data_IF_029317126893
#
_entry.id   IF_029317126893
#
_cell.length_a   1.000
_cell.length_b   1.000
_cell.length_c   1.000
_cell.angle_alpha   90.00
_cell.angle_beta   90.00
_cell.angle_gamma   90.00
#
_symmetry.space_group_name_H-M   'P 1'
#
loop_
_entity.id
_entity.type
_entity.pdbx_description
1 polymer ?
#
# COMPACT_ATOMS: atom_id res chain seq x y z
N UNK A 1 -10.85 -13.68 -13.71
CA UNK A 1 -10.11 -12.54 -13.25
C UNK A 1 -8.66 -12.91 -12.65
N UNK A 2 -7.64 -12.81 -13.69
CA UNK A 2 -6.70 -13.25 -12.56
C UNK A 2 -6.03 -12.37 -11.90
N UNK A 3 -5.91 -12.95 -10.54
CA UNK A 3 -5.74 -12.37 -9.33
C UNK A 3 -4.28 -11.05 -9.31
N UNK A 4 -4.63 -10.27 -9.11
CA UNK A 4 -3.68 -8.85 -8.56
C UNK A 4 -2.99 -8.95 -7.46
N UNK A 5 -2.07 -9.28 -7.37
CA UNK A 5 -1.10 -9.80 -6.08
C UNK A 5 -0.06 -9.37 -5.98
N UNK A 6 0.25 -8.31 -4.86
CA UNK A 6 1.34 -7.98 -4.66
C UNK A 6 1.17 -9.56 -3.35
N UNK A 7 3.20 -9.50 -3.43
CA UNK A 7 3.55 -10.52 -2.86
C UNK A 7 4.61 -10.42 -2.09
N UNK A 8 4.62 -10.33 -0.40
CA UNK A 8 5.32 -10.22 0.59
C UNK A 8 6.20 -12.01 0.71
N UNK A 9 7.64 -11.97 0.46
CA UNK A 9 8.14 -13.43 0.76
C UNK A 9 9.28 -13.14 1.17
N UNK A 10 10.04 -14.41 1.36
CA UNK A 10 11.47 -14.65 1.94
C UNK A 10 12.11 -15.67 1.50
N UNK A 11 13.14 -15.97 0.99
CA UNK A 11 13.85 -17.19 1.21
C UNK A 11 14.28 -17.98 2.58
N UNK A 12 14.26 -18.99 2.59
CA UNK A 12 14.34 -19.95 3.73
C UNK A 12 16.00 -20.46 3.17
N UNK A 13 16.58 -21.40 4.75
CA UNK A 13 17.47 -22.05 4.26
C UNK A 13 18.28 -22.88 2.70
N UNK A 14 16.97 -23.38 2.38
CA UNK A 14 16.75 -24.49 2.07
C UNK A 14 16.71 -23.91 -0.06
N UNK A 15 17.10 -22.46 0.17
CA UNK A 15 17.03 -21.49 -1.28
C UNK A 15 15.72 -21.50 -1.59
N UNK A 16 14.28 -21.97 -0.60
CA UNK A 16 13.40 -21.66 -1.31
C UNK A 16 12.14 -20.59 -0.90
N UNK A 17 11.93 -19.95 -1.89
CA UNK A 17 10.92 -18.33 -2.24
C UNK A 17 9.91 -18.91 -1.35
N UNK A 18 9.61 -18.32 -0.11
CA UNK A 18 8.35 -18.91 0.69
C UNK A 18 7.66 -17.39 0.95
N UNK A 19 6.40 -17.46 0.04
CA UNK A 19 5.26 -15.93 0.74
C UNK A 19 4.84 -16.15 1.46
N UNK A 20 5.20 -14.72 2.63
CA UNK A 20 4.79 -14.83 3.80
C UNK A 20 3.78 -14.19 3.66
N UNK A 21 2.82 -13.18 2.45
CA UNK A 21 1.66 -13.10 2.75
C UNK A 21 1.66 -12.64 1.11
N UNK A 22 0.23 -12.29 1.00
CA UNK A 22 -0.10 -12.70 -1.14
C UNK A 22 -1.67 -11.81 -0.93
N UNK A 23 -1.45 -10.61 -1.88
CA UNK A 23 -2.45 -9.42 -1.51
C UNK A 23 -4.15 -10.18 -2.10
N UNK A 24 -4.70 -8.97 -2.07
CA UNK A 24 -6.62 -9.43 -2.21
C UNK A 24 -7.28 -9.37 -1.08
N UNK A 25 -6.77 -8.58 -0.05
CA UNK A 25 -7.83 -8.62 1.04
C UNK A 25 -7.07 -7.88 2.14
N UNK A 26 -7.62 -6.62 2.73
CA UNK A 26 -7.32 -5.99 3.98
C UNK A 26 -6.98 -6.49 5.05
N UNK A 27 -6.03 -7.32 5.30
CA UNK A 27 -4.70 -7.19 6.24
C UNK A 27 -4.49 -5.32 6.22
N UNK A 28 -4.04 -5.01 7.12
CA UNK A 28 -3.25 -3.95 7.37
C UNK A 28 -2.01 -3.83 6.11
N UNK A 29 -1.71 -2.64 5.39
CA UNK A 29 -1.18 -2.43 4.42
C UNK A 29 0.69 -2.60 5.16
N UNK A 30 0.70 -3.64 6.48
CA UNK A 30 2.05 -3.86 7.10
C UNK A 30 2.86 -3.52 6.48
N UNK A 31 3.38 -4.34 5.10
CA UNK A 31 4.83 -4.31 4.00
C UNK A 31 4.66 -3.00 4.07
N UNK A 32 3.47 -2.22 3.30
CA UNK A 32 4.18 -0.38 3.43
C UNK A 32 5.09 0.16 4.83
N UNK A 33 4.40 -0.43 6.33
CA UNK A 33 5.42 0.24 6.93
C UNK A 33 7.32 -0.57 6.97
N UNK A 34 7.30 -1.32 5.66
CA UNK A 34 8.59 -1.95 6.04
C UNK A 34 9.69 -1.35 4.76
N UNK A 35 8.87 -0.27 3.72
CA UNK A 35 9.65 0.23 2.73
C UNK A 35 9.87 1.73 2.89
N UNK A 36 10.30 2.40 2.32
CA UNK A 36 11.25 4.32 2.37
C UNK A 36 10.86 4.53 1.24
N UNK A 37 11.38 5.88 0.94
CA UNK A 37 10.87 6.72 -0.23
C UNK A 37 11.54 6.11 -1.15
N UNK A 38 13.07 5.97 -0.78
CA UNK A 38 14.45 5.71 -1.94
C UNK A 38 14.00 4.01 -2.15
N UNK A 39 13.38 2.96 -1.48
CA UNK A 39 13.30 1.76 -1.72
C UNK A 39 12.13 2.03 -2.92
N UNK A 40 11.28 2.43 -2.95
CA UNK A 40 9.91 2.98 -3.96
C UNK A 40 10.40 3.51 -5.05
N UNK A 41 11.51 4.33 -5.23
CA UNK A 41 12.19 5.19 -6.17
C UNK A 41 12.95 4.21 -7.08
N UNK A 42 13.89 3.56 -6.51
CA UNK A 42 14.74 2.71 -7.00
C UNK A 42 13.49 1.24 -7.37
N UNK A 43 12.62 1.08 -6.81
CA UNK A 43 11.89 0.18 -7.55
C UNK A 43 10.87 0.36 -8.68
N UNK A 44 10.57 1.59 -8.55
CA UNK A 44 9.71 2.37 -9.55
C UNK A 44 10.74 2.32 -10.80
N UNK A 45 12.17 3.07 -10.47
CA UNK A 45 13.20 3.30 -11.88
C UNK A 45 13.54 1.23 -12.45
N UNK A 46 13.23 0.86 -11.58
CA UNK A 46 13.63 -1.12 -12.26
C UNK A 46 12.04 -1.51 -12.99
N UNK A 47 11.57 -1.27 -12.25
CA UNK A 47 10.28 -1.34 -13.04
C UNK A 47 9.79 -0.63 -14.72
N UNK A 48 10.70 0.67 -14.68
CA UNK A 48 10.68 1.60 -15.88
C UNK A 48 11.50 0.62 -16.82
N UNK A 49 12.62 0.31 -16.50
CA UNK A 49 13.79 0.02 -17.41
C UNK A 49 13.11 -1.23 -17.52
N UNK A 50 12.45 -2.32 -16.76
CA UNK A 50 12.06 -3.86 -17.40
C UNK A 50 11.01 -3.47 -17.83
N UNK A 51 10.19 -2.66 -18.78
CA UNK A 51 8.78 -2.49 -19.28
C UNK A 51 9.20 -2.26 -21.06
N UNK A 52 10.15 -2.26 -20.80
CA UNK A 52 10.87 -2.26 -22.09
C UNK A 52 12.11 -3.61 -22.77
N UNK A 53 11.97 -4.66 -21.45
CA UNK A 53 12.79 -5.74 -21.91
C UNK A 53 11.97 -7.21 -20.73
N UNK A 54 11.34 -8.13 -20.83
CA UNK A 54 10.88 -9.47 -19.72
C UNK A 54 11.85 -9.41 -18.51
N UNK A 55 11.30 -9.05 -17.39
CA UNK A 55 12.61 -8.94 -16.17
C UNK A 55 12.30 -9.94 -15.74
N UNK A 56 13.06 -11.10 -15.65
CA UNK A 56 13.53 -11.94 -14.53
C UNK A 56 13.11 -12.31 -13.09
N UNK A 57 13.74 -10.53 -13.19
CA UNK A 57 13.08 -10.44 -11.36
C UNK A 57 12.17 -9.08 -10.95
N UNK A 58 10.99 -8.92 -10.31
CA UNK A 58 10.24 -7.72 -10.55
C UNK A 58 10.40 -7.35 -9.06
N UNK A 59 10.72 -8.15 -7.94
CA UNK A 59 10.98 -8.02 -6.97
C UNK A 59 12.01 -6.73 -6.07
N UNK A 60 11.53 -5.76 -5.12
CA UNK A 60 11.86 -5.30 -4.13
C UNK A 60 12.88 -6.23 -3.19
N UNK A 61 14.38 -5.66 -3.16
CA UNK A 61 14.61 -6.58 -2.16
C UNK A 61 15.23 -6.16 -0.97
N UNK A 62 14.67 -5.77 0.70
CA UNK A 62 15.02 -5.01 1.33
C UNK A 62 15.76 -6.20 2.43
N UNK A 63 16.64 -5.20 3.01
CA UNK A 63 17.34 -5.28 4.08
C UNK A 63 16.55 -5.61 5.43
N UNK A 64 16.28 -7.36 6.15
CA UNK A 64 15.26 -7.07 6.65
C UNK A 64 15.61 -6.56 8.40
N UNK A 65 16.92 -5.99 8.56
CA UNK A 65 16.96 -5.41 9.91
C UNK A 65 16.45 -3.47 9.66
N UNK A 66 16.91 -3.20 8.66
CA UNK A 66 16.87 -1.62 8.19
C UNK A 66 14.93 -1.73 7.88
N UNK A 67 14.23 -2.87 7.46
CA UNK A 67 13.18 -3.00 6.92
C UNK A 67 12.23 -3.00 8.91
N UNK A 68 12.86 -3.64 9.11
CA UNK A 68 12.23 -4.01 10.72
C UNK A 68 12.45 -2.67 11.46
N UNK A 69 13.36 -1.83 11.55
CA UNK A 69 13.36 -0.87 12.53
C UNK A 69 12.47 0.41 11.86
N UNK A 70 12.25 0.04 10.22
CA UNK A 70 11.65 1.35 9.73
C UNK A 70 9.86 0.80 10.16
N UNK A 71 9.44 -0.20 10.06
CA UNK A 71 8.38 -0.52 10.06
C UNK A 71 7.88 -0.11 12.36
N UNK A 72 9.30 -0.33 12.68
CA UNK A 72 8.69 -0.60 13.97
C UNK A 72 9.10 1.19 14.71
N UNK A 73 9.47 1.93 13.80
CA UNK A 73 9.89 3.46 14.22
C UNK A 73 7.80 3.92 13.90
N UNK A 74 7.41 3.40 12.80
CA UNK A 74 6.23 3.57 12.33
C UNK A 74 4.80 3.13 13.30
N UNK A 75 5.36 2.34 14.35
CA UNK A 75 4.34 1.85 15.11
C UNK A 75 3.45 2.65 15.98
N UNK A 76 3.69 3.59 16.32
CA UNK A 76 3.59 4.99 16.73
C UNK A 76 2.16 5.01 15.51
N UNK A 77 2.14 5.10 14.35
CA UNK A 77 0.52 5.65 13.20
C UNK A 77 0.08 4.52 13.45
N UNK A 78 0.16 3.37 14.00
CA UNK A 78 -0.55 2.22 13.69
C UNK A 78 -1.16 2.01 15.24
N UNK A 79 -0.78 2.32 16.15
CA UNK A 79 -1.43 3.28 17.46
C UNK A 79 -2.54 4.03 17.79
N UNK A 80 -2.30 5.18 16.58
CA UNK A 80 -3.04 6.30 16.77
C UNK A 80 -4.36 6.06 15.88
N UNK A 81 -3.93 5.49 14.63
CA UNK A 81 -4.80 5.45 13.12
C UNK A 81 -5.83 4.28 13.47
N UNK A 82 -4.70 3.29 13.69
CA UNK A 82 -5.56 1.50 13.71
C UNK A 82 -5.28 0.81 14.70
N UNK A 83 -5.80 1.38 15.94
CA UNK A 83 -5.64 0.81 17.15
C UNK A 83 -5.69 -0.75 17.48
N UNK A 84 -6.70 -0.76 17.23
CA UNK A 84 -7.68 -2.16 16.93
C UNK A 84 -6.61 -3.65 16.35
N UNK A 85 -5.93 -3.09 15.48
CA UNK A 85 -4.48 -3.66 14.49
C UNK A 85 -3.08 -3.52 15.28
N UNK A 86 -3.22 -2.91 16.33
CA UNK A 86 -1.87 -2.76 17.04
C UNK A 86 -1.41 -4.08 17.67
N UNK A 87 -2.02 -4.99 18.48
CA UNK A 87 -1.89 -5.91 18.72
C UNK A 87 -1.24 -7.23 17.19
N UNK A 88 -1.78 -7.33 16.26
CA UNK A 88 -1.37 -7.66 15.15
C UNK A 88 -0.47 -7.22 14.75
N UNK A 89 0.46 -6.04 14.16
CA UNK A 89 1.43 -5.55 13.93
C UNK A 89 2.36 -6.05 14.81
N UNK A 90 2.09 -5.88 16.08
CA UNK A 90 3.29 -6.20 17.10
C UNK A 90 3.70 -8.21 16.52
N UNK A 91 2.82 -8.47 16.84
CA UNK A 91 2.95 -10.04 16.45
C UNK A 91 3.42 -10.43 14.74
N UNK A 92 3.34 -9.39 14.22
CA UNK A 92 3.86 -9.41 12.54
C UNK A 92 5.42 -8.96 12.74
N UNK A 93 5.60 -7.88 13.38
CA UNK A 93 7.07 -7.52 13.58
C UNK A 93 7.97 -8.73 14.50
N UNK A 94 7.15 -9.48 15.00
CA UNK A 94 8.22 -10.26 15.86
C UNK A 94 8.18 -11.59 15.25
N UNK A 95 6.93 -11.92 14.40
CA UNK A 95 7.32 -12.92 13.68
C UNK A 95 8.08 -12.58 12.64
N UNK A 96 8.24 -11.47 11.93
CA UNK A 96 9.47 -11.30 10.92
C UNK A 96 10.86 -11.24 11.90
N UNK A 97 10.92 -10.83 12.91
CA UNK A 97 12.60 -10.58 13.43
C UNK A 97 12.53 -11.86 13.48
N UNK A 98 11.60 -13.10 14.30
CA UNK A 98 12.55 -14.44 14.74
C UNK A 98 12.38 -15.23 13.51
N UNK A 99 11.85 -14.98 12.33
CA UNK A 99 12.00 -15.76 10.94
C UNK A 99 13.68 -16.03 10.34
N UNK A 100 14.08 -16.98 9.95
CA UNK A 100 15.16 -17.08 9.75
C UNK A 100 15.29 -17.13 8.11
N UNK A 101 15.55 -15.94 7.28
CA UNK A 101 15.77 -15.61 6.31
C UNK A 101 17.30 -15.69 5.84
N UNK A 102 17.92 -16.57 4.66
CA UNK A 102 18.88 -17.03 4.27
C UNK A 102 19.87 -15.73 4.06
N UNK A 103 19.48 -15.22 3.60
CA UNK A 103 19.91 -13.74 2.93
C UNK A 103 19.57 -12.77 3.98
N UNK A 104 18.79 -12.98 4.90
CA UNK A 104 18.75 -11.48 5.74
C UNK A 104 17.48 -10.72 4.69
N UNK A 105 17.05 -11.26 4.02
CA UNK A 105 15.80 -9.92 2.99
C UNK A 105 14.66 -10.60 3.22
N UNK A 106 13.69 -9.54 2.94
CA UNK A 106 12.85 -9.54 3.02
C UNK A 106 12.30 -9.05 1.23
N UNK A 107 11.15 -10.06 0.46
CA UNK A 107 11.16 -9.35 -0.93
C UNK A 107 9.68 -8.93 -0.67
N UNK A 108 9.82 -8.20 -1.80
CA UNK A 108 8.22 -7.24 -2.34
C UNK A 108 8.40 -7.10 -3.33
N UNK A 109 7.05 -8.07 -3.84
CA UNK A 109 6.51 -8.16 -5.38
C UNK A 109 5.46 -7.29 -5.73
N UNK A 110 5.58 -6.36 -6.49
CA UNK A 110 4.01 -4.90 -6.72
C UNK A 110 4.26 -5.38 -8.64
N UNK A 111 4.92 -6.25 -8.91
CA UNK A 111 5.10 -6.01 -10.31
C UNK A 111 3.42 -5.65 -10.87
N UNK A 112 2.62 -6.62 -10.83
CA UNK A 112 0.99 -6.72 -11.00
C UNK A 112 -0.12 -6.15 -10.66
N UNK A 113 0.14 -5.10 -9.68
CA UNK A 113 -0.03 -3.92 -8.80
C UNK A 113 0.43 -3.20 -9.86
N UNK A 114 1.44 -2.81 -10.03
CA UNK A 114 1.76 -1.53 -10.84
C UNK A 114 1.19 -1.49 -12.18
N UNK A 115 0.97 -2.37 -13.40
CA UNK A 115 0.20 -2.89 -14.42
C UNK A 115 -1.08 -1.95 -14.33
N UNK A 116 -1.96 -1.77 -13.10
CA UNK A 116 -3.20 -1.44 -12.97
C UNK A 116 -3.23 0.55 -12.65
N UNK A 117 -2.44 0.46 -12.42
CA UNK A 117 -1.88 2.22 -12.81
C UNK A 117 -1.71 2.62 -14.70
N UNK A 118 -2.42 3.32 -14.73
CA UNK A 118 -1.88 4.46 -16.51
C UNK A 118 -0.81 4.90 -16.43
N UNK A 119 -0.12 4.84 -15.64
CA UNK A 119 1.33 5.36 -15.70
C UNK A 119 2.05 4.68 -14.31
N UNK A 120 3.62 4.52 -14.35
CA UNK A 120 4.27 4.10 -13.37
C UNK A 120 4.62 5.28 -12.31
N UNK A 121 4.60 6.41 -13.12
CA UNK A 121 5.09 7.35 -12.12
C UNK A 121 4.07 7.79 -11.31
N UNK A 122 2.80 7.67 -11.12
CA UNK A 122 1.31 7.76 -10.59
C UNK A 122 1.45 6.52 -9.66
N UNK A 123 1.81 5.41 -9.89
CA UNK A 123 2.00 4.38 -8.84
C UNK A 123 2.92 5.04 -7.88
N UNK A 124 4.15 5.05 -8.47
CA UNK A 124 5.24 5.44 -7.49
C UNK A 124 4.58 6.23 -6.32
N UNK A 125 4.38 7.81 -6.86
CA UNK A 125 3.45 8.87 -6.41
C UNK A 125 2.37 8.20 -5.17
N UNK A 126 2.02 7.53 -5.53
CA UNK A 126 0.62 6.75 -4.65
C UNK A 126 1.11 6.10 -3.22
N UNK A 127 2.56 5.20 -3.95
CA UNK A 127 3.10 4.61 -2.80
C UNK A 127 4.30 6.02 -1.90
N UNK A 128 4.37 6.67 -2.39
CA UNK A 128 5.28 7.56 -1.74
C UNK A 128 4.42 8.49 -0.91
N UNK A 129 2.99 8.61 -1.34
CA UNK A 129 2.12 9.59 -0.15
C UNK A 129 1.71 8.58 0.57
N UNK A 130 1.37 7.29 1.04
CA UNK A 130 1.69 6.88 1.69
C UNK A 130 2.95 6.82 2.62
N UNK A 131 3.59 6.56 2.32
CA UNK A 131 5.09 6.35 3.19
C UNK A 131 5.49 7.58 3.80
N UNK A 132 4.71 9.04 3.14
CA UNK A 132 4.93 10.36 3.58
C UNK A 132 3.73 10.51 5.01
N UNK A 133 2.69 10.12 4.88
CA UNK A 133 1.41 10.08 5.43
C UNK A 133 1.99 9.47 7.05
N UNK A 134 3.05 8.34 7.00
CA UNK A 134 3.31 7.32 8.04
C UNK A 134 4.67 8.26 9.23
N UNK A 135 5.52 8.49 8.31
CA UNK A 135 6.45 9.49 8.52
C UNK A 135 6.28 10.58 8.78
N UNK A 136 5.13 11.36 8.52
CA UNK A 136 4.49 12.62 9.37
C UNK A 136 3.76 12.38 10.11
N UNK A 137 3.13 10.97 10.84
CA UNK A 137 2.20 10.78 11.87
C UNK A 137 1.11 11.50 11.39
N UNK A 138 0.67 11.28 10.39
CA UNK A 138 -0.41 12.09 9.35
C UNK A 138 -1.35 11.13 8.70
N UNK A 139 -2.85 11.33 9.14
CA UNK A 139 -3.78 10.10 7.99
C UNK A 139 -3.54 10.06 7.32
N UNK A 140 -2.79 8.94 6.42
CA UNK A 140 -1.97 8.73 5.34
C UNK A 140 -4.03 7.82 4.11
N UNK A 141 -3.68 8.85 3.19
CA UNK A 141 -4.93 8.44 2.65
C UNK A 141 -4.16 7.17 1.65
N UNK A 142 -5.30 6.58 1.38
CA UNK A 142 -4.78 4.86 0.46
C UNK A 142 -5.67 5.36 -0.82
N UNK A 143 -5.18 5.30 -1.81
CA UNK A 143 -5.71 4.46 -2.93
C UNK A 143 -6.23 3.31 -2.75
N UNK A 144 -7.64 3.41 -3.47
CA UNK A 144 -7.92 1.34 -4.16
C UNK A 144 -7.23 0.71 -4.08
N UNK A 145 -6.00 0.76 -5.40
CA UNK A 145 -5.25 -0.08 -5.87
C UNK A 145 -4.34 0.05 -4.67
N UNK A 146 -3.84 0.76 -3.59
CA UNK A 146 -2.76 0.45 -3.19
C UNK A 146 -3.17 -0.44 -1.88
N UNK A 147 -4.85 0.05 -1.66
CA UNK A 147 -5.58 -0.86 -0.50
C UNK A 147 -5.78 -2.41 -0.77
N UNK A 148 -5.65 -2.63 -2.15
CA UNK A 148 -5.76 -4.04 -2.59
C UNK A 148 -4.34 -4.97 -2.71
N UNK A 149 -3.31 -4.27 -2.32
CA UNK A 149 -2.16 -4.90 -2.45
C UNK A 149 -2.07 -5.59 -0.99
N UNK A 150 -3.56 -5.28 0.02
CA UNK A 150 -3.28 -5.96 1.35
C UNK A 150 -3.43 -6.81 1.06
N UNK A 151 -2.87 -8.03 1.78
CA UNK A 151 -2.71 -9.71 2.19
C UNK A 151 -3.60 -10.26 2.91
N UNK A 152 -3.58 -11.98 2.89
CA UNK A 152 -3.66 -12.76 3.68
C UNK A 152 -2.20 -13.55 4.06
N UNK A 153 -2.09 -14.05 5.16
CA UNK A 153 -0.86 -15.24 4.92
C UNK A 153 -0.84 -15.83 3.60
N UNK A 154 0.10 -16.36 3.10
CA UNK A 154 0.17 -17.10 1.63
C UNK A 154 -0.60 -18.74 1.78
N UNK A 155 -0.97 -18.97 1.36
CA UNK A 155 -1.13 -20.85 1.43
C UNK A 155 -0.17 -20.80 1.00
N UNK A 156 0.82 -21.47 1.92
CA UNK A 156 2.27 -22.35 1.83
C UNK A 156 1.97 -23.39 2.87
N UNK A 157 2.47 -24.58 2.33
CA UNK A 157 3.19 -25.89 3.22
C UNK A 157 3.57 -25.71 4.47
N UNK A 158 4.41 -24.57 4.61
CA UNK A 158 5.57 -24.11 5.58
C UNK A 158 5.04 -24.03 7.04
N UNK A 159 5.84 -25.03 7.35
CA UNK A 159 6.12 -25.46 9.07
C UNK A 159 5.92 -23.86 9.83
N UNK A 160 6.17 -22.92 9.52
CA UNK A 160 5.90 -21.48 9.93
C UNK A 160 5.01 -20.74 9.76
N UNK A 161 4.37 -20.53 9.85
CA UNK A 161 2.85 -19.78 9.06
C UNK A 161 2.54 -18.47 10.66
N UNK A 162 2.52 -17.77 9.83
CA UNK A 162 1.77 -16.53 10.64
C UNK A 162 0.58 -16.90 11.20
N UNK A 163 -0.33 -17.17 10.80
CA UNK A 163 -1.72 -17.67 12.02
C UNK A 163 -1.00 -18.79 12.75
N UNK A 164 -0.52 -19.68 12.48
CA UNK A 164 0.14 -20.82 13.89
C UNK A 164 0.93 -19.97 14.91
N UNK A 165 1.48 -18.72 14.60
CA UNK A 165 1.91 -17.80 15.53
C UNK A 165 1.53 -16.67 16.25
N UNK A 166 0.38 -16.22 15.78
CA UNK A 166 -0.60 -15.30 16.26
C UNK A 166 -1.66 -15.42 16.40
N UNK A 167 -1.97 -15.29 17.60
CA UNK A 167 -3.38 -15.76 18.22
C UNK A 167 -4.20 -14.30 18.23
N UNK A 168 -3.81 -12.58 17.87
CA UNK A 168 -3.97 -11.70 17.63
C UNK A 168 -4.82 -11.83 15.99
N UNK A 169 -4.53 -12.51 14.64
CA UNK A 169 -4.68 -12.80 13.53
C UNK A 169 -5.67 -13.69 13.32
N UNK A 170 -5.55 -15.45 14.11
CA UNK A 170 -6.73 -15.98 14.42
C UNK A 170 -7.92 -15.46 15.07
N UNK A 171 -8.12 -14.75 15.75
CA UNK A 171 -8.98 -14.00 16.74
C UNK A 171 -9.42 -13.35 15.28
N UNK A 172 -9.26 -11.94 15.47
CA UNK A 172 -9.27 -10.90 14.20
C UNK A 172 -9.59 -11.59 12.74
N UNK A 173 -9.25 -12.70 12.28
CA UNK A 173 -9.71 -13.59 11.00
C UNK A 173 -11.19 -13.82 11.37
N UNK A 174 -11.48 -14.53 12.37
CA UNK A 174 -12.94 -14.83 12.82
C UNK A 174 -13.99 -13.87 13.25
N UNK A 175 -13.82 -12.64 13.62
CA UNK A 175 -14.77 -11.75 13.60
C UNK A 175 -14.49 -10.21 13.02
N UNK A 176 -13.40 -9.71 12.66
CA UNK A 176 -12.83 -8.28 12.23
C UNK A 176 -12.25 -8.09 10.92
N UNK A 177 -11.85 -8.72 10.07
CA UNK A 177 -11.55 -8.73 9.06
C UNK A 177 -12.23 -8.14 7.78
N UNK A 178 -13.35 -8.58 8.09
CA UNK A 178 -14.48 -8.92 6.71
C UNK A 178 -15.40 -7.62 6.78
N UNK A 179 -16.02 -7.00 8.07
CA UNK A 179 -17.49 -6.09 8.20
C UNK A 179 -16.64 -4.38 8.53
N UNK A 180 -15.38 -4.44 9.21
CA UNK A 180 -15.44 -2.92 9.56
C UNK A 180 -14.20 -1.95 8.71
N UNK A 181 -13.03 -3.06 8.32
CA UNK A 181 -12.00 -2.86 7.35
C UNK A 181 -11.91 -1.87 6.15
N UNK A 182 -13.21 -2.51 5.45
CA UNK A 182 -13.60 -2.32 4.13
C UNK A 182 -14.17 -0.64 3.96
N UNK A 183 -14.58 -0.29 5.00
CA UNK A 183 -15.06 1.64 5.33
C UNK A 183 -13.78 2.73 6.12
N UNK A 184 -13.34 1.71 6.85
CA UNK A 184 -12.22 2.59 7.67
C UNK A 184 -10.76 2.88 6.90
N UNK A 185 -10.15 2.40 5.71
CA UNK A 185 -9.20 2.87 5.27
C UNK A 185 -10.09 3.89 4.13
N UNK A 186 -10.02 5.27 4.78
CA UNK A 186 -10.33 6.01 4.00
C UNK A 186 -9.81 5.83 2.18
N UNK A 187 -10.69 5.03 1.56
CA UNK A 187 -10.49 5.01 0.23
C UNK A 187 -10.86 6.25 -0.41
N UNK A 188 -10.60 7.05 -0.45
CA UNK A 188 -10.38 8.32 -1.78
C UNK A 188 -10.83 7.51 -2.85
N UNK A 189 -12.13 7.54 -3.07
CA UNK A 189 -12.47 6.89 -4.40
C UNK A 189 -11.48 8.23 -5.35
N UNK A 190 -11.02 7.42 -6.27
CA UNK A 190 -10.00 8.15 -7.44
C UNK A 190 -11.29 8.57 -8.19
N UNK A 191 -11.45 9.43 -8.12
CA UNK A 191 -12.52 10.34 -9.13
C UNK A 191 -11.89 9.67 -10.36
N UNK A 192 -12.46 8.73 -11.20
CA UNK A 192 -11.73 8.65 -12.56
C UNK A 192 -11.72 10.10 -13.42
N UNK A 193 -10.23 9.81 -14.15
CA UNK A 193 -10.06 10.94 -14.71
C UNK A 193 -11.27 11.74 -15.95
N UNK A 194 -12.09 10.67 -15.68
CA UNK A 194 -13.47 11.68 -16.59
C UNK A 194 -13.93 12.70 -15.59
N UNK A 195 -14.37 11.73 -14.57
CA UNK A 195 -14.96 12.51 -13.29
C UNK A 195 -13.90 14.06 -12.71
N UNK A 196 -12.82 13.65 -12.80
CA UNK A 196 -11.71 14.78 -12.54
C UNK A 196 -12.31 15.99 -13.76
N UNK A 197 -12.39 15.36 -14.99
CA UNK A 197 -12.11 16.48 -15.78
C UNK A 197 -13.25 17.21 -15.93
N UNK A 198 -14.48 16.25 -16.04
CA UNK A 198 -15.90 16.94 -15.26
C UNK A 198 -16.11 18.13 -14.23
N UNK A 199 -15.48 17.55 -13.12
CA UNK A 199 -15.32 18.22 -12.32
C UNK A 199 -14.59 20.04 -12.50
N UNK A 200 -13.49 19.98 -12.92
CA UNK A 200 -12.86 21.10 -13.61
C UNK A 200 -13.77 21.89 -14.29
N UNK A 201 -13.99 21.27 -15.06
CA UNK A 201 -14.87 22.02 -16.29
C UNK A 201 -16.19 22.80 -15.19
N UNK A 202 -16.88 22.23 -14.73
CA UNK A 202 -18.11 22.82 -13.87
C UNK A 202 -17.37 23.72 -13.07
N UNK A 203 -16.05 23.63 -12.52
CA UNK A 203 -16.07 24.83 -11.60
C UNK A 203 -15.30 26.09 -12.40
N UNK A 204 -14.95 26.08 -13.51
CA UNK A 204 -14.10 26.91 -14.01
C UNK A 204 -15.54 27.45 -15.29
N UNK A 205 -16.69 26.68 -15.60
CA UNK A 205 -17.32 27.24 -16.05
C UNK A 205 -19.00 28.27 -14.98
N UNK A 206 -18.34 27.90 -13.85
CA UNK A 206 -19.40 28.84 -12.69
C UNK A 206 -18.68 29.86 -12.41
N UNK A 207 -17.13 29.87 -12.13
CA UNK A 207 -15.83 30.80 -12.04
C UNK A 207 -16.16 31.93 -13.41
N UNK A 208 -16.19 31.28 -14.53
CA UNK A 208 -16.89 32.24 -15.51
C UNK A 208 -17.98 32.73 -15.57
N UNK A 209 -18.74 32.14 -15.32
CA UNK A 209 -20.33 32.85 -15.12
C UNK A 209 -20.75 33.94 -13.44
N UNK A 210 -19.78 33.68 -12.99
CA UNK A 210 -19.34 34.70 -11.63
C UNK A 210 -19.02 35.93 -12.25
N UNK A 211 -18.16 36.04 -12.53
CA UNK A 211 -17.27 36.89 -13.37
C UNK A 211 -18.04 37.63 -14.29
N UNK A 212 -18.83 37.13 -15.29
CA UNK A 212 -19.70 37.39 -16.52
C UNK A 212 -21.18 38.29 -15.42
N UNK A 213 -21.40 37.59 -14.50
CA UNK A 213 -22.75 38.37 -13.56
C UNK A 213 -22.25 39.80 -12.85
N UNK A 214 -20.83 39.52 -12.26
CA UNK A 214 -20.26 40.91 -11.68
C UNK A 214 -20.03 42.19 -12.90
N UNK A 215 -19.49 42.00 -13.53
CA UNK A 215 -19.73 42.58 -15.22
C UNK A 215 -20.55 42.94 -15.44
N UNK A 216 -21.60 42.77 -15.41
CA UNK A 216 -23.02 42.66 -16.18
C UNK A 216 -24.02 43.92 -15.13
N UNK A 217 -23.32 43.24 -13.59
CA UNK A 217 -23.90 44.17 -12.58
C UNK A 217 -23.19 45.19 -12.75
N UNK A 218 -21.90 45.96 -12.77
CA UNK A 218 -21.24 46.72 -12.77
C UNK A 218 -21.42 48.19 -14.20
N UNK A 219 -21.89 47.08 -15.39
CA UNK A 219 -22.44 47.85 -16.38
C UNK A 219 -24.00 48.31 -15.91
N UNK A 220 -24.43 47.66 -15.10
CA UNK A 220 -26.08 48.55 -14.79
C UNK A 220 -26.11 48.94 -13.89
N UNK A 221 -25.00 48.78 -13.27
CA UNK A 221 -24.94 50.60 -12.00
C UNK A 221 -24.47 51.51 -12.54
N UNK A 222 -24.12 51.67 -13.62
CA UNK A 222 -23.11 53.04 -14.63
C UNK A 222 -24.47 53.56 -15.08
#
# INVERSE_FOLDING_TARGET
>A
MESRKACVFAKQRDGQEVPLFEGGNPLPFFWLMLVGDDDIRHYSEKIKQASHTMPDDTSMALDKLKALAKATGRRNYIEKYYTSCLPLFDDWIYFLQISDFTDMKIYVDLYEVSTCYTDLDDFEKSLQRAIAGFDKDEQAWYENTIAGTCGYEARNKNKRRFVDFSGSYRDKNKKDIYSHFDQRIHLGKTMSPHKRMLLTVLVLTAISLLIIGIVALLYWVK
#
